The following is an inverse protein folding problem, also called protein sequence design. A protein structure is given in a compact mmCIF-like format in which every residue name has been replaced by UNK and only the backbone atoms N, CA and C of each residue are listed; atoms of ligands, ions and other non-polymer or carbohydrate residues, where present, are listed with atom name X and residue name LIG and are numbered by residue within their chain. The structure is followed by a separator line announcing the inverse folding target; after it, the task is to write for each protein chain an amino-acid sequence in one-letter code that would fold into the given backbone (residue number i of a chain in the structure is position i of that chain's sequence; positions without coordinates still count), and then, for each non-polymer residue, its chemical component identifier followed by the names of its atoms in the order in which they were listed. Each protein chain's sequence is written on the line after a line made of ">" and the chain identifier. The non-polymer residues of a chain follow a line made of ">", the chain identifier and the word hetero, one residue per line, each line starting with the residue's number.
data_IF_972725944766
#
_entry.id   IF_972725944766
#
_cell.length_a   1.000
_cell.length_b   1.000
_cell.length_c   1.000
_cell.angle_alpha   90.00
_cell.angle_beta   90.00
_cell.angle_gamma   90.00
#
_symmetry.space_group_name_H-M   'P 1'
#
loop_
_entity.id
_entity.type
_entity.pdbx_description
1 polymer ?
#
# COMPACT_ATOMS: atom_id res chain seq x y z
N UNK A 1 -5.08 -3.61 25.96
CA UNK A 1 -5.34 -3.91 24.86
C UNK A 1 -4.61 -2.92 23.83
N UNK A 2 -4.42 -3.78 22.66
CA UNK A 2 -3.86 -2.67 21.89
C UNK A 2 -4.45 -3.24 20.33
N UNK A 3 -5.47 -2.23 19.53
CA UNK A 3 -5.75 -1.71 18.25
C UNK A 3 -5.00 -1.19 17.44
N UNK A 4 -4.64 -2.21 16.37
CA UNK A 4 -3.99 -1.18 14.93
C UNK A 4 -5.02 -0.26 14.17
N UNK A 5 -4.88 0.95 14.20
CA UNK A 5 -5.69 2.00 13.75
C UNK A 5 -4.89 2.08 11.91
N UNK A 6 -3.68 2.37 11.91
CA UNK A 6 -3.67 2.48 10.62
C UNK A 6 -2.16 1.72 10.14
N UNK A 7 -1.82 1.85 9.03
CA UNK A 7 -0.63 1.28 8.28
C UNK A 7 -0.42 2.07 6.83
N UNK A 8 1.47 2.54 6.40
CA UNK A 8 1.32 2.42 5.88
C UNK A 8 2.25 1.00 4.74
N UNK A 9 1.79 1.41 3.59
CA UNK A 9 2.43 -0.21 2.67
C UNK A 9 3.21 0.63 1.67
N UNK A 10 4.38 -0.01 1.09
CA UNK A 10 4.85 0.65 0.00
C UNK A 10 4.90 -0.35 -0.75
N UNK A 11 4.80 -0.32 -2.29
CA UNK A 11 5.06 -1.84 -2.96
C UNK A 11 5.91 -1.32 -4.46
N UNK A 12 6.43 -2.25 -5.07
CA UNK A 12 7.19 -2.41 -6.23
C UNK A 12 6.28 -3.39 -7.26
N UNK A 13 6.18 -2.24 -8.07
CA UNK A 13 5.08 -3.20 -9.07
C UNK A 13 5.65 -2.82 -10.62
N UNK A 14 5.89 -4.27 -11.25
CA UNK A 14 6.14 -3.86 -12.88
C UNK A 14 5.72 -3.00 -13.79
N UNK A 15 4.13 -2.68 -13.77
CA UNK A 15 3.55 -2.32 -15.06
C UNK A 15 2.37 -1.43 -14.12
N UNK A 16 2.55 -0.09 -14.84
CA UNK A 16 0.91 0.72 -14.57
C UNK A 16 -0.45 0.16 -14.56
N UNK A 17 -0.82 -1.13 -15.53
CA UNK A 17 -2.00 -1.65 -15.66
C UNK A 17 -1.65 -2.79 -14.30
N UNK A 18 -0.67 -3.15 -13.71
CA UNK A 18 -0.59 -3.95 -12.45
C UNK A 18 -1.09 -3.23 -11.39
N UNK A 19 -0.55 -1.87 -11.23
CA UNK A 19 -0.44 -1.59 -10.16
C UNK A 19 -2.02 -0.95 -10.20
N UNK A 20 -2.96 -0.56 -11.21
CA UNK A 20 -4.53 -0.03 -11.19
C UNK A 20 -5.07 -1.07 -10.87
N UNK A 21 -4.89 -2.30 -11.15
CA UNK A 21 -5.87 -3.89 -10.55
C UNK A 21 -5.47 -4.03 -9.05
N UNK A 22 -3.86 -4.06 -8.76
CA UNK A 22 -3.33 -3.56 -7.63
C UNK A 22 -4.44 -2.86 -6.46
N UNK A 23 -4.01 -1.74 -6.68
CA UNK A 23 -5.30 -0.82 -6.13
C UNK A 23 -6.51 -0.66 -5.49
N UNK A 24 -7.58 -1.43 -7.00
CA UNK A 24 -8.67 -1.69 -6.68
C UNK A 24 -8.82 -2.61 -6.23
N UNK A 25 -8.00 -3.94 -6.43
CA UNK A 25 -8.27 -5.00 -5.47
C UNK A 25 -8.18 -4.65 -3.92
N UNK A 26 -6.87 -3.44 -3.29
CA UNK A 26 -7.10 -3.07 -2.19
C UNK A 26 -8.22 -2.41 -1.89
N UNK A 27 -8.84 -1.79 -2.89
CA UNK A 27 -10.12 -1.12 -2.21
C UNK A 27 -11.71 -1.65 -2.06
N UNK A 28 -11.44 -2.68 -2.78
CA UNK A 28 -12.81 -4.06 -2.05
C UNK A 28 -12.34 -4.56 -1.06
N UNK A 29 -11.35 -4.67 -0.29
CA UNK A 29 -11.02 -5.22 0.92
C UNK A 29 -11.89 -4.81 1.80
N UNK A 30 -12.53 -5.81 2.95
CA UNK A 30 -13.77 -5.35 3.98
C UNK A 30 -13.34 -5.08 5.39
N UNK A 31 -11.73 -6.09 5.17
CA UNK A 31 -11.00 -6.04 6.56
C UNK A 31 -10.36 -4.57 6.76
N UNK A 32 -10.30 -3.53 6.01
CA UNK A 32 -9.81 -2.09 6.39
C UNK A 32 -10.50 -1.30 5.22
N UNK A 33 -10.01 0.20 5.00
CA UNK A 33 -10.64 1.16 4.29
C UNK A 33 -9.18 1.51 3.77
N UNK A 34 -9.05 2.27 2.32
CA UNK A 34 -7.80 2.72 1.90
C UNK A 34 -8.38 4.46 2.08
N UNK A 35 -7.15 5.02 2.94
CA UNK A 35 -7.86 6.41 3.42
C UNK A 35 -6.78 7.24 2.66
N UNK A 36 -5.52 6.68 2.00
CA UNK A 36 -4.54 7.36 1.01
C UNK A 36 -4.19 6.55 -0.20
N UNK A 37 -3.90 6.88 -1.43
CA UNK A 37 -3.36 5.69 -2.36
C UNK A 37 -2.47 6.76 -3.06
N UNK A 38 -1.22 6.35 -3.48
CA UNK A 38 -0.32 6.99 -4.80
C UNK A 38 -0.06 5.85 -5.62
N UNK A 39 0.43 6.31 -6.79
CA UNK A 39 1.37 5.67 -7.68
C UNK A 39 2.14 6.55 -8.53
N UNK A 40 3.47 6.15 -8.18
CA UNK A 40 4.33 7.18 -9.15
C UNK A 40 5.22 6.06 -9.48
N UNK A 41 5.49 6.82 -11.07
CA UNK A 41 6.38 6.39 -12.20
C UNK A 41 8.23 6.30 -11.38
N UNK A 42 9.07 5.45 -11.48
CA UNK A 42 10.22 5.30 -10.74
C UNK A 42 11.51 4.47 -11.63
N UNK A 43 12.56 5.52 -11.88
CA UNK A 43 13.76 4.93 -12.56
C UNK A 43 14.40 4.87 -12.24
N UNK A 44 15.37 3.88 -12.84
CA UNK A 44 16.97 3.87 -12.54
C UNK A 44 17.56 3.90 -13.48
N UNK A 45 18.46 4.69 -13.86
CA UNK A 45 19.14 5.29 -14.37
C UNK A 45 21.05 5.18 -14.29
N UNK A 46 21.45 4.44 -15.59
CA UNK A 46 22.57 4.36 -15.42
C UNK A 46 23.60 5.18 -16.69
N UNK A 47 24.10 5.94 -16.04
CA UNK A 47 24.95 6.39 -17.41
C UNK A 47 23.78 8.16 -18.53
N UNK A 48 22.95 7.91 -17.85
CA UNK A 48 22.38 8.65 -18.67
C UNK A 48 20.85 7.90 -19.39
N UNK A 49 21.22 6.47 -19.35
CA UNK A 49 20.14 5.99 -19.56
C UNK A 49 19.50 4.82 -18.50
N UNK A 50 18.33 4.75 -19.34
CA UNK A 50 17.06 4.21 -18.36
C UNK A 50 17.57 2.51 -18.59
N UNK A 51 17.70 1.96 -16.97
CA UNK A 51 17.88 0.45 -17.26
C UNK A 51 16.68 0.13 -16.43
N UNK A 52 15.97 0.78 -15.62
CA UNK A 52 14.89 -0.32 -15.24
C UNK A 52 13.97 1.15 -14.87
N UNK A 53 12.48 0.62 -15.11
CA UNK A 53 11.49 1.08 -14.82
C UNK A 53 10.43 0.46 -13.75
N UNK A 54 9.60 0.87 -12.62
CA UNK A 54 8.66 0.51 -12.39
C UNK A 54 7.38 1.57 -11.60
N UNK A 55 6.97 0.60 -11.01
CA UNK A 55 5.63 1.84 -10.57
C UNK A 55 5.90 1.07 -8.86
N UNK A 56 5.87 2.50 -8.27
CA UNK A 56 5.60 2.57 -6.77
C UNK A 56 4.32 2.91 -6.13
N UNK A 57 3.92 2.00 -5.16
CA UNK A 57 2.88 2.18 -5.06
C UNK A 57 2.12 2.36 -3.82
N UNK A 58 1.79 3.32 -2.77
CA UNK A 58 1.68 4.15 -1.13
C UNK A 58 0.38 3.65 -1.11
N UNK A 59 0.20 2.79 -0.05
CA UNK A 59 -1.24 2.64 0.11
C UNK A 59 -0.79 2.94 1.93
N UNK A 60 -2.22 4.04 2.50
CA UNK A 60 -2.44 4.19 4.31
C UNK A 60 -3.53 3.66 4.41
N UNK A 61 -3.79 2.42 5.29
CA UNK A 61 -4.89 1.40 5.35
C UNK A 61 -5.26 1.74 6.47
N UNK A 62 -6.96 1.89 6.71
CA UNK A 62 -7.04 2.27 8.35
C UNK A 62 -8.06 1.05 8.92
N UNK A 63 -7.68 0.82 9.72
CA UNK A 63 -8.37 -0.57 10.38
C UNK A 63 -9.20 -0.13 11.53
N UNK A 64 -8.96 0.19 12.41
CA UNK A 64 -10.58 0.70 13.77
C UNK A 64 -9.90 2.24 14.00
N UNK A 65 -11.23 2.54 14.24
CA UNK A 65 -11.39 4.12 14.80
C UNK A 65 -10.53 4.11 15.83
N UNK A 66 -9.73 5.15 16.10
CA UNK A 66 -8.97 5.46 17.27
C UNK A 66 -9.96 5.82 18.61
N UNK A 67 -11.05 5.95 18.54
CA UNK A 67 -11.88 6.79 19.26
C UNK A 67 -12.71 5.60 19.62
N UNK A 68 -13.07 4.54 18.67
CA UNK A 68 -14.20 3.85 18.54
C UNK A 68 -13.79 2.18 17.81
N UNK A 69 -12.43 2.08 18.63
CA UNK A 69 -12.25 0.36 17.93
C UNK A 69 -12.98 -0.47 18.11
N UNK A 70 -13.46 -1.44 17.27
CA UNK A 70 -14.84 -2.34 17.06
C UNK A 70 -13.45 -3.97 16.85
N UNK A 71 -12.43 -3.98 16.46
CA UNK A 71 -12.40 -5.36 16.53
C UNK A 71 -10.28 -4.68 17.19
N UNK A 72 -10.15 -6.27 17.49
CA UNK A 72 -9.00 -6.42 17.96
C UNK A 72 -8.22 -6.86 16.48
N UNK A 73 -7.29 -5.84 15.60
CA UNK A 73 -6.47 -6.65 14.52
C UNK A 73 -4.84 -7.07 14.92
N UNK A 74 -4.93 -8.37 15.36
CA UNK A 74 -3.05 -8.17 15.17
C UNK A 74 -2.65 -9.06 14.26
N UNK A 75 -1.86 -7.56 13.56
CA UNK A 75 -1.11 -7.53 12.38
C UNK A 75 0.47 -8.30 12.95
N UNK A 76 0.57 -9.08 12.55
CA UNK A 76 1.99 -9.51 12.10
C UNK A 76 2.83 -9.24 10.87
N UNK A 77 3.69 -7.81 10.95
CA UNK A 77 3.76 -7.93 9.67
C UNK A 77 4.94 -8.13 9.35
N UNK A 78 5.35 -9.39 8.72
CA UNK A 78 6.45 -10.01 8.04
C UNK A 78 7.16 -8.29 7.13
N UNK A 79 8.11 -8.09 6.80
CA UNK A 79 8.51 -7.14 6.15
C UNK A 79 9.35 -7.81 4.96
N UNK A 80 8.69 -7.69 3.40
CA UNK A 80 9.12 -8.16 2.64
C UNK A 80 10.37 -7.45 2.07
#
# INVERSE_FOLDING_TARGET
>A
MKYLCEVTEKYRIDSESEAKIFIEEQKRSDAYSIKKYSSERKERKVKGEIVDEWMQVTLVKTFNDPKEPVEEIVASYEHV
#
